data_IF_145463387796
#
_entry.id   IF_145463387796
#
_cell.length_a   1.000
_cell.length_b   1.000
_cell.length_c   1.000
_cell.angle_alpha   90.00
_cell.angle_beta   90.00
_cell.angle_gamma   90.00
#
_symmetry.space_group_name_H-M   'P 1'
#
loop_
_entity.id
_entity.type
_entity.pdbx_description
1 polymer ?
#
# COMPACT_ATOMS: atom_id res chain seq x y z
N UNK A 1 -19.28 8.60 1.92
CA UNK A 1 -18.16 9.53 1.06
C UNK A 1 -17.88 8.46 0.43
N UNK A 2 -16.97 8.71 -0.55
CA UNK A 2 -16.13 7.59 -1.53
C UNK A 2 -14.41 8.42 -1.09
N UNK A 3 -13.60 7.21 -1.02
CA UNK A 3 -12.11 7.62 -1.26
C UNK A 3 -11.69 7.40 -2.58
N UNK A 4 -10.10 8.04 -2.66
CA UNK A 4 -10.10 7.70 -3.87
C UNK A 4 -8.40 7.55 -3.76
N UNK A 5 -7.11 6.82 -4.50
CA UNK A 5 -5.70 6.97 -4.83
C UNK A 5 -5.31 8.69 -5.08
N UNK A 6 -4.87 9.11 -4.37
CA UNK A 6 -4.36 10.90 -4.67
C UNK A 6 -2.95 10.52 -5.56
N UNK A 7 -1.79 9.63 -4.78
CA UNK A 7 -0.54 9.60 -5.24
C UNK A 7 -0.04 7.86 -4.80
N UNK A 8 0.71 7.22 -5.71
CA UNK A 8 1.64 6.40 -5.33
C UNK A 8 2.65 6.31 -5.51
N UNK A 9 4.09 6.50 -4.56
CA UNK A 9 5.46 6.89 -4.25
C UNK A 9 6.05 5.77 -4.04
N UNK A 10 7.26 5.86 -4.15
CA UNK A 10 8.26 4.51 -3.45
C UNK A 10 9.17 5.42 -2.30
N UNK A 11 9.23 6.68 -2.14
CA UNK A 11 10.34 7.62 -1.52
C UNK A 11 11.18 7.96 -2.01
N UNK A 12 11.19 7.30 -3.75
CA UNK A 12 12.41 7.85 -4.31
C UNK A 12 12.25 8.88 -5.05
N UNK A 13 13.41 9.63 -5.61
CA UNK A 13 13.96 10.58 -6.63
C UNK A 13 12.82 10.13 -8.21
N UNK A 14 12.61 9.00 -8.39
CA UNK A 14 12.51 8.17 -9.48
C UNK A 14 11.02 7.67 -9.18
N UNK A 15 10.19 8.06 -10.62
CA UNK A 15 8.56 7.99 -10.50
C UNK A 15 8.77 6.63 -10.45
N UNK A 16 7.78 6.09 -9.53
CA UNK A 16 7.21 4.46 -10.07
C UNK A 16 6.96 3.62 -10.67
N UNK A 17 6.61 3.81 -11.34
CA UNK A 17 6.49 3.31 -12.98
C UNK A 17 8.03 3.01 -13.80
N UNK A 18 9.26 3.59 -13.33
CA UNK A 18 10.65 3.61 -13.74
C UNK A 18 11.49 3.50 -12.46
N UNK A 19 11.17 3.00 -11.30
CA UNK A 19 11.62 2.59 -10.14
C UNK A 19 11.77 0.88 -9.95
N UNK A 20 12.20 0.09 -10.76
CA UNK A 20 11.87 -0.95 -11.42
C UNK A 20 13.11 -2.33 -9.89
N UNK A 21 13.00 -3.26 -9.56
CA UNK A 21 13.32 -3.82 -8.67
C UNK A 21 14.67 -4.43 -9.41
N UNK A 22 15.51 -5.04 -9.09
CA UNK A 22 16.65 -5.56 -9.69
C UNK A 22 16.45 -6.99 -10.15
N UNK A 23 15.40 -7.81 -9.94
CA UNK A 23 14.87 -8.80 -9.31
C UNK A 23 13.06 -8.36 -9.41
N UNK A 24 12.50 -8.75 -10.88
CA UNK A 24 11.65 -8.47 -10.42
C UNK A 24 10.42 -10.27 -10.12
N UNK A 25 10.60 -10.90 -9.72
CA UNK A 25 10.70 -12.35 -9.60
C UNK A 25 10.45 -12.04 -7.87
N UNK A 26 11.54 -11.71 -7.20
CA UNK A 26 12.21 -11.76 -6.31
C UNK A 26 12.42 -10.11 -5.61
N UNK A 27 11.00 -9.40 -5.34
CA UNK A 27 11.46 -8.07 -4.62
C UNK A 27 10.59 -7.82 -3.57
N UNK A 28 10.82 -7.01 -2.54
CA UNK A 28 9.80 -6.36 -1.92
C UNK A 28 10.63 -4.80 -1.17
N UNK A 29 9.20 -3.86 -1.01
CA UNK A 29 9.35 -2.68 -0.93
C UNK A 29 8.12 -1.68 -0.82
N UNK A 30 8.79 -0.90 0.20
CA UNK A 30 7.30 -0.20 0.56
C UNK A 30 6.78 0.90 -0.35
N UNK A 31 5.60 1.09 -0.42
CA UNK A 31 5.20 2.42 -1.31
C UNK A 31 4.46 2.92 -0.03
N UNK A 32 4.29 4.19 -0.61
CA UNK A 32 3.63 5.17 0.22
C UNK A 32 2.06 5.68 -0.28
N UNK A 33 1.02 5.59 -0.01
CA UNK A 33 -0.31 5.47 -0.76
C UNK A 33 -1.07 6.75 -0.06
N UNK A 34 -1.27 7.77 -0.99
CA UNK A 34 -1.49 8.68 -0.17
C UNK A 34 -3.59 8.62 -0.44
N UNK A 35 -4.57 8.70 0.49
CA UNK A 35 -6.22 8.30 0.22
C UNK A 35 -6.65 9.90 0.88
N UNK A 36 -7.25 10.45 0.10
CA UNK A 36 -8.10 11.58 0.70
C UNK A 36 -9.64 11.06 -0.09
N UNK A 37 -10.65 12.25 0.50
CA UNK A 37 -11.83 12.86 -0.62
C UNK A 37 -11.49 12.93 -2.09
N UNK A 38 -12.66 12.66 -3.22
CA UNK A 38 -12.51 13.20 -3.92
C UNK A 38 -12.94 14.54 -4.57
N UNK A 39 -12.97 15.10 -3.23
CA UNK A 39 -13.49 16.92 -3.31
C UNK A 39 -12.18 17.27 -2.95
N UNK A 40 -11.52 16.59 -2.42
CA UNK A 40 -10.46 17.72 -1.63
C UNK A 40 -9.12 17.55 -2.21
N UNK A 41 -7.72 18.20 -1.89
CA UNK A 41 -6.38 18.33 -2.22
C UNK A 41 -5.84 17.52 -1.30
N UNK A 42 -5.53 17.22 0.08
CA UNK A 42 -5.66 16.42 1.15
C UNK A 42 -6.04 14.85 1.43
N UNK A 43 -4.91 14.12 2.03
CA UNK A 43 -5.44 12.97 2.35
C UNK A 43 -4.38 12.23 3.29
N UNK A 44 -4.75 11.38 3.73
CA UNK A 44 -3.74 10.43 4.41
C UNK A 44 -3.02 9.69 3.93
N UNK A 45 -1.56 9.47 4.91
CA UNK A 45 -0.68 8.61 4.11
C UNK A 45 -0.67 7.39 4.66
N UNK A 46 -0.94 6.26 4.04
CA UNK A 46 -0.26 4.87 4.20
C UNK A 46 0.65 3.95 3.60
N UNK A 47 1.56 3.09 4.27
CA UNK A 47 2.71 2.46 3.67
C UNK A 47 2.28 1.21 3.48
N UNK A 48 2.62 0.80 2.57
CA UNK A 48 2.25 -0.85 2.11
C UNK A 48 3.45 -1.32 1.46
N UNK A 49 3.98 -2.85 2.11
CA UNK A 49 5.06 -3.44 1.65
C UNK A 49 3.91 -4.44 0.50
N UNK A 50 4.69 -3.85 -0.78
CA UNK A 50 4.54 -4.65 -1.90
C UNK A 50 5.75 -5.60 -2.18
N UNK A 51 5.71 -6.87 -1.90
CA UNK A 51 6.51 -7.87 -2.26
C UNK A 51 6.12 -9.01 -2.98
N UNK A 52 7.08 -10.50 -3.21
CA UNK A 52 6.80 -11.35 -4.14
C UNK A 52 6.58 -12.63 -3.00
N UNK A 53 6.13 -13.49 -3.17
CA UNK A 53 6.11 -14.86 -2.38
C UNK A 53 7.80 -15.43 -1.97
N UNK A 54 8.27 -15.15 -2.99
CA UNK A 54 9.97 -16.06 -2.83
C UNK A 54 10.72 -14.92 -2.11
N UNK A 55 10.28 -13.63 -2.12
CA UNK A 55 10.92 -12.46 -1.59
C UNK A 55 10.69 -12.60 0.43
N UNK A 56 9.47 -13.04 0.38
CA UNK A 56 9.05 -13.53 1.89
C UNK A 56 9.46 -14.42 2.40
N UNK A 57 9.98 -15.77 1.13
CA UNK A 57 10.97 -16.85 1.73
C UNK A 57 12.12 -16.63 1.78
N UNK A 58 13.14 -15.86 1.10
CA UNK A 58 14.43 -15.48 1.26
C UNK A 58 14.46 -14.39 2.45
N UNK A 59 13.77 -13.33 2.57
CA UNK A 59 14.26 -12.82 3.61
C UNK A 59 13.40 -13.22 5.06
N UNK A 60 12.23 -13.44 5.48
CA UNK A 60 11.26 -13.41 6.85
C UNK A 60 11.16 -15.38 6.73
N UNK A 61 11.37 -16.32 6.14
CA UNK A 61 10.85 -17.51 6.51
C UNK A 61 11.92 -18.19 6.98
N UNK A 62 13.17 -17.79 7.44
CA UNK A 62 14.53 -18.57 8.14
C UNK A 62 13.94 -18.51 9.53
N UNK A 63 12.75 -17.87 10.09
CA UNK A 63 12.33 -18.26 11.79
C UNK A 63 11.17 -19.21 11.09
N UNK A 64 10.82 -20.22 10.22
CA UNK A 64 9.40 -20.51 9.83
C UNK A 64 7.83 -19.86 9.95
N UNK A 65 8.14 -18.96 10.67
CA UNK A 65 6.39 -18.00 10.39
C UNK A 65 6.89 -16.26 10.27
N UNK A 66 6.17 -15.83 9.46
CA UNK A 66 5.99 -14.25 9.87
C UNK A 66 4.26 -13.22 9.55
N UNK A 67 4.69 -12.26 10.53
CA UNK A 67 3.34 -11.97 10.33
C UNK A 67 3.06 -11.24 9.04
N UNK A 68 1.85 -10.66 8.47
CA UNK A 68 1.76 -10.45 6.86
C UNK A 68 1.02 -9.24 6.91
N UNK A 69 0.91 -8.35 8.18
CA UNK A 69 0.08 -7.39 8.06
C UNK A 69 0.67 -5.95 7.30
N UNK A 70 0.27 -5.22 6.49
CA UNK A 70 0.17 -4.32 5.59
C UNK A 70 0.88 -4.53 4.61
N UNK A 71 1.30 -6.03 4.17
CA UNK A 71 1.30 -6.66 3.03
C UNK A 71 0.22 -7.01 1.57
N UNK A 72 0.93 -6.40 0.40
CA UNK A 72 0.49 -6.60 -1.11
C UNK A 72 1.10 -7.50 -1.27
N UNK A 73 0.89 -8.69 -1.41
CA UNK A 73 1.51 -9.88 -2.19
C UNK A 73 1.32 -10.06 -3.47
N UNK A 74 2.19 -9.87 -4.38
CA UNK A 74 2.28 -10.29 -5.99
C UNK A 74 2.68 -10.96 -6.38
N UNK A 75 2.66 -11.63 -7.66
CA UNK A 75 3.14 -13.07 -8.79
C UNK A 75 4.95 -12.52 -8.50
N UNK A 76 4.57 -11.36 -9.52
CA UNK A 76 6.10 -10.57 -10.16
C UNK A 76 5.89 -9.20 -10.13
N UNK A 77 6.90 -8.33 -10.91
CA UNK A 77 6.71 -6.80 -10.50
C UNK A 77 5.73 -6.39 -11.67
N UNK A 78 4.66 -5.62 -11.44
CA UNK A 78 3.93 -5.23 -12.11
C UNK A 78 2.88 -4.02 -12.16
N UNK A 79 3.88 -2.86 -12.00
CA UNK A 79 3.83 -1.74 -11.31
C UNK A 79 1.98 -1.39 -11.65
N UNK A 80 1.67 -1.57 -12.85
CA UNK A 80 -0.32 -1.17 -13.53
C UNK A 80 -0.75 -2.41 -12.38
N UNK A 81 -0.50 -3.32 -12.63
CA UNK A 81 -1.32 -4.60 -11.57
C UNK A 81 -1.19 -3.61 -9.92
N UNK A 82 -0.35 -3.50 -9.76
CA UNK A 82 0.01 -3.20 -8.45
C UNK A 82 -0.83 -1.38 -7.64
N UNK A 83 -0.39 -0.97 -8.82
CA UNK A 83 -1.41 0.71 -8.92
C UNK A 83 -3.33 0.21 -8.76
N UNK A 84 -3.97 -0.83 -9.46
CA UNK A 84 -5.12 -1.08 -9.62
C UNK A 84 -5.89 -1.85 -8.28
N UNK A 85 -4.56 -2.77 -8.33
CA UNK A 85 -5.27 -3.34 -7.05
C UNK A 85 -5.31 -2.32 -5.41
N UNK A 86 -4.47 -1.54 -5.52
CA UNK A 86 -4.84 -0.71 -3.89
C UNK A 86 -5.62 0.00 -4.51
N UNK A 87 -5.91 0.90 -5.95
CA UNK A 87 -7.04 1.59 -6.07
C UNK A 87 -8.34 0.86 -6.13
N UNK A 88 -8.46 -0.36 -6.50
CA UNK A 88 -9.47 -1.55 -6.23
C UNK A 88 -9.80 -0.82 -4.93
N UNK A 89 -8.97 -1.57 -3.69
CA UNK A 89 -9.41 -1.96 -2.29
C UNK A 89 -9.74 -0.11 -1.90
N UNK A 90 -9.46 0.44 -2.21
CA UNK A 90 -9.51 1.72 -1.70
C UNK A 90 -10.64 2.53 -2.26
N UNK A 91 -11.36 2.14 -2.99
CA UNK A 91 -12.47 2.72 -3.66
C UNK A 91 -13.58 1.74 -3.43
N UNK A 92 -13.64 0.44 -3.00
CA UNK A 92 -14.21 0.31 -2.19
C UNK A 92 -14.38 -0.15 -0.46
N UNK A 93 -13.96 1.22 -0.22
CA UNK A 93 -14.16 1.85 0.91
C UNK A 93 -15.28 3.01 0.89
N UNK A 94 -16.21 2.35 1.62
CA UNK A 94 -17.57 3.49 1.91
C UNK A 94 -17.43 4.09 3.30
N UNK A 95 -17.60 4.80 3.70
CA UNK A 95 -18.26 5.14 4.78
C UNK A 95 -18.63 6.29 5.09
N UNK A 96 -19.59 6.90 6.12
CA UNK A 96 -20.11 7.83 6.58
C UNK A 96 -19.25 9.26 6.83
N UNK A 97 -17.78 9.27 7.33
CA UNK A 97 -17.09 9.87 7.19
C UNK A 97 -15.54 9.39 6.74
N UNK A 98 -14.56 10.79 6.92
CA UNK A 98 -13.51 9.77 6.38
C UNK A 98 -13.00 9.39 7.31
N UNK A 99 -12.89 9.43 8.55
CA UNK A 99 -12.40 8.53 9.51
C UNK A 99 -12.69 7.64 9.60
N UNK A 100 -13.84 7.02 9.74
CA UNK A 100 -14.55 5.43 9.41
C UNK A 100 -13.71 4.76 7.80
N UNK A 101 -13.46 5.59 6.88
CA UNK A 101 -12.77 5.55 5.83
C UNK A 101 -11.32 4.84 5.45
N UNK A 102 -10.47 6.22 6.57
CA UNK A 102 -9.28 6.05 6.48
C UNK A 102 -8.99 4.56 7.80
N UNK A 103 -9.80 4.27 8.71
CA UNK A 103 -9.87 3.51 9.35
C UNK A 103 -9.80 2.01 8.59
N UNK A 104 -11.08 1.59 7.54
CA UNK A 104 -10.54 0.47 6.57
C UNK A 104 -9.70 0.45 5.71
N UNK A 105 -8.79 1.69 5.48
CA UNK A 105 -7.87 1.50 4.58
C UNK A 105 -6.83 1.42 5.49
N UNK A 106 -6.57 1.70 6.88
CA UNK A 106 -5.45 1.28 7.69
C UNK A 106 -5.55 0.05 7.81
N UNK A 107 -6.81 -0.92 7.29
CA UNK A 107 -6.48 -2.77 7.18
C UNK A 107 -5.38 -3.46 6.51
N UNK A 108 -5.12 -2.62 5.89
CA UNK A 108 -3.78 -2.92 4.56
C UNK A 108 -2.28 -2.26 4.35
N UNK A 109 -2.85 -1.13 5.00
CA UNK A 109 -1.60 -0.23 5.18
C UNK A 109 -1.39 0.46 6.17
N UNK A 110 -0.13 0.79 7.00
CA UNK A 110 0.56 1.56 7.73
C UNK A 110 -0.15 2.75 8.24
N UNK A 111 -1.01 3.34 8.58
CA UNK A 111 -1.60 4.33 8.61
C UNK A 111 -0.80 5.57 9.66
N UNK A 112 -0.66 6.74 9.27
CA UNK A 112 0.49 7.34 9.66
C UNK A 112 -0.13 8.13 11.24
N UNK A 113 -1.44 7.81 11.13
CA UNK A 113 -2.30 8.10 12.45
C UNK A 113 -2.90 6.99 13.11
N UNK A 114 -2.37 5.48 12.76
CA UNK A 114 -2.90 3.99 13.94
C UNK A 114 -1.94 4.08 15.09
N UNK A 115 -3.05 3.76 15.61
CA UNK A 115 -3.34 3.82 16.95
C UNK A 115 -3.43 5.63 17.76
N UNK A 116 -3.28 6.54 16.84
CA UNK A 116 -3.64 7.76 17.82
C UNK A 116 -5.01 7.15 18.28
N UNK A 117 -4.76 8.04 19.91
CA UNK A 117 -5.54 8.39 20.46
C UNK A 117 -5.55 10.07 21.03
N UNK A 118 -6.71 10.72 20.38
CA UNK A 118 -7.10 12.15 20.58
C UNK A 118 -7.07 12.54 21.76
#
# INVERSE_FOLDING_TARGET
MKAIVKSIDTGSHVAFDKDLPEDQMCFGFWVTVQVGPDNEEGGHLYQILVCTPDWIKTKYLHAGAVWGRHMLIVSHYDCDRIKSEIARYVEGCTGKNFWELAQKVARIGAWEFEDYQG
#
